data_IF_826677833718
#
_entry.id   IF_826677833718
#
_cell.length_a   1.000
_cell.length_b   1.000
_cell.length_c   1.000
_cell.angle_alpha   90.00
_cell.angle_beta   90.00
_cell.angle_gamma   90.00
#
_symmetry.space_group_name_H-M   'P 1'
#
loop_
_entity.id
_entity.type
_entity.pdbx_description
1 polymer ?
#
# COMPACT_ATOMS: atom_id res chain seq x y z
N UNK A 1 8.74 -7.49 3.07
CA UNK A 1 7.34 -7.90 2.89
C UNK A 1 6.92 -6.32 1.95
N UNK A 2 6.31 -6.86 1.09
CA UNK A 2 5.92 -5.42 0.00
C UNK A 2 4.30 -5.56 -0.30
N UNK A 3 3.63 -5.30 -0.04
CA UNK A 3 2.31 -4.80 -0.07
C UNK A 3 1.72 -4.36 -1.18
N UNK A 4 1.10 -4.70 -2.33
CA UNK A 4 0.52 -3.89 -3.51
C UNK A 4 -0.53 -4.07 -3.83
N UNK A 5 -1.21 -2.61 -3.72
CA UNK A 5 -2.29 -2.20 -3.91
C UNK A 5 -2.99 -2.32 -5.26
N UNK A 6 -3.63 -2.77 -6.28
CA UNK A 6 -4.12 -2.44 -7.42
C UNK A 6 -5.17 -1.69 -7.53
N UNK A 7 -5.12 -0.65 -8.03
CA UNK A 7 -6.19 0.50 -8.30
C UNK A 7 -6.66 0.95 -9.82
N UNK A 8 -8.11 1.07 -9.88
CA UNK A 8 -8.23 1.33 -11.04
C UNK A 8 -9.14 2.84 -11.27
N UNK A 9 -8.16 3.79 -12.42
CA UNK A 9 -8.86 5.25 -11.79
C UNK A 9 -7.71 5.87 -11.53
N UNK A 10 -8.12 7.02 -10.37
CA UNK A 10 -7.86 7.79 -10.21
C UNK A 10 -6.84 7.89 -9.21
N UNK A 11 -5.73 8.19 -8.69
CA UNK A 11 -5.47 8.60 -7.12
C UNK A 11 -6.07 9.26 -6.10
N UNK A 12 -6.12 8.50 -5.18
CA UNK A 12 -7.02 8.71 -4.14
C UNK A 12 -6.37 8.93 -2.78
N UNK A 13 -6.26 9.58 -1.81
CA UNK A 13 -5.66 9.50 -0.54
C UNK A 13 -6.23 8.87 0.57
N UNK A 14 -7.60 7.96 0.12
CA UNK A 14 -8.12 7.01 1.26
C UNK A 14 -7.36 6.03 0.70
N UNK A 15 -7.09 5.70 -0.37
CA UNK A 15 -6.50 4.25 -0.83
C UNK A 15 -4.97 4.09 0.39
N UNK A 16 -4.19 5.15 0.30
CA UNK A 16 -3.50 5.17 0.88
C UNK A 16 -3.14 4.63 2.83
N UNK A 17 -4.77 5.27 2.83
CA UNK A 17 -4.97 4.72 4.28
C UNK A 17 -5.03 3.43 4.34
N UNK A 18 -5.62 2.96 3.46
CA UNK A 18 -6.05 1.15 3.11
C UNK A 18 -4.62 0.47 3.16
N UNK A 19 -3.76 1.25 2.22
CA UNK A 19 -2.41 0.21 2.80
C UNK A 19 -1.61 0.46 3.65
N UNK A 20 -1.93 1.35 4.76
CA UNK A 20 -1.01 2.02 6.00
C UNK A 20 -1.56 1.32 6.98
N UNK A 21 -3.00 0.70 6.74
CA UNK A 21 -3.93 -0.27 7.39
C UNK A 21 -3.30 -1.71 7.66
N UNK A 22 -3.49 -2.11 6.19
CA UNK A 22 -2.64 -3.55 6.02
C UNK A 22 -1.27 -3.74 6.26
N UNK A 23 -0.72 -2.50 6.34
CA UNK A 23 0.91 -2.81 6.86
C UNK A 23 0.70 -2.44 8.59
N UNK A 24 -0.61 -2.10 8.95
CA UNK A 24 -0.49 -2.23 10.66
C UNK A 24 -0.87 -3.40 11.22
N UNK A 25 -1.68 -4.27 10.49
CA UNK A 25 -2.01 -5.07 10.92
C UNK A 25 -0.86 -6.55 10.47
N UNK A 26 0.35 -6.09 9.49
CA UNK A 26 1.50 -7.31 9.81
C UNK A 26 2.21 -6.59 10.27
N UNK A 27 1.92 -5.38 10.92
CA UNK A 27 3.21 -5.32 12.36
C UNK A 27 2.81 -6.35 13.70
N UNK A 28 0.93 -5.93 13.68
CA UNK A 28 0.29 -6.57 14.49
C UNK A 28 0.63 -8.33 14.58
N UNK A 29 0.84 -9.01 13.79
CA UNK A 29 1.12 -10.35 13.55
C UNK A 29 2.58 -10.75 13.44
N UNK A 30 3.15 -9.51 13.75
CA UNK A 30 4.69 -9.66 14.71
C UNK A 30 5.72 -9.72 13.02
N UNK A 31 5.09 -8.85 12.25
CA UNK A 31 6.39 -8.45 11.29
C UNK A 31 7.26 -7.30 11.47
N UNK A 32 8.39 -7.23 11.27
CA UNK A 32 9.18 -5.71 11.61
C UNK A 32 8.65 -4.56 10.83
N UNK A 33 8.22 -3.40 10.82
CA UNK A 33 7.99 -2.43 10.40
C UNK A 33 8.92 -2.18 9.30
N UNK A 34 9.96 -2.24 10.06
CA UNK A 34 11.23 -1.78 8.62
C UNK A 34 11.45 -2.71 7.66
N UNK A 35 10.60 -3.98 7.73
CA UNK A 35 10.51 -5.12 6.67
C UNK A 35 9.49 -4.98 5.84
N UNK A 36 8.49 -4.21 6.10
CA UNK A 36 7.37 -3.92 5.28
C UNK A 36 7.16 -2.60 4.44
N UNK A 37 6.91 -2.72 3.24
CA UNK A 37 6.92 -1.69 2.37
C UNK A 37 5.16 -1.56 1.49
N UNK A 38 4.89 -0.62 1.60
CA UNK A 38 3.83 -0.40 0.94
C UNK A 38 3.42 0.71 -0.47
N UNK A 39 2.43 0.23 -1.73
CA UNK A 39 2.52 0.71 -2.91
C UNK A 39 1.19 0.59 -3.45
N UNK A 40 0.85 1.54 -3.86
CA UNK A 40 -0.39 1.29 -4.59
C UNK A 40 -0.08 1.83 -6.23
N UNK A 41 -0.50 1.16 -7.09
CA UNK A 41 -0.19 0.75 -8.32
C UNK A 41 -1.43 1.52 -8.89
N UNK A 42 -1.91 2.61 -9.53
CA UNK A 42 -3.00 2.80 -10.53
C UNK A 42 -2.74 2.65 -11.74
N UNK A 43 -3.21 1.50 -12.49
CA UNK A 43 -3.35 0.29 -13.40
C UNK A 43 -3.04 1.09 -14.53
N UNK A 44 -4.60 2.20 -15.05
CA UNK A 44 -4.40 2.94 -15.89
C UNK A 44 -3.43 4.23 -16.37
N UNK A 45 -2.97 4.52 -15.09
CA UNK A 45 -2.48 6.14 -15.37
C UNK A 45 -1.20 6.17 -15.43
N UNK A 46 -0.47 4.52 -15.12
CA UNK A 46 0.20 3.50 -15.19
C UNK A 46 1.35 4.52 -13.99
N UNK A 47 0.83 5.05 -12.70
CA UNK A 47 1.83 5.22 -11.43
C UNK A 47 1.95 4.28 -10.74
N UNK A 48 2.80 4.65 -10.20
CA UNK A 48 2.92 3.64 -8.65
C UNK A 48 3.65 4.56 -7.66
N UNK A 49 2.55 4.62 -6.33
CA UNK A 49 2.89 5.38 -5.42
C UNK A 49 3.33 4.39 -4.03
N UNK A 50 4.74 4.92 -3.61
CA UNK A 50 5.06 4.29 -2.33
C UNK A 50 4.06 4.85 -1.24
N UNK A 51 3.77 4.07 -0.30
CA UNK A 51 3.07 4.45 0.72
C UNK A 51 3.84 4.76 1.84
#
# INVERSE_FOLDING_TARGET
>A
IVVVDFKFGKPNKKYNKQVQGYMELLVRMGYDANAISGYLWYVEEEIIEKV
#
